data_IF_923552974963
#
_entry.id   IF_923552974963
#
_cell.length_a   1.000
_cell.length_b   1.000
_cell.length_c   1.000
_cell.angle_alpha   90.00
_cell.angle_beta   90.00
_cell.angle_gamma   90.00
#
_symmetry.space_group_name_H-M   'P 1'
#
loop_
_entity.id
_entity.type
_entity.pdbx_description
1 polymer ?
#
# COMPACT_ATOMS: atom_id res chain seq x y z
N UNK A 1 -1.14 2.17 -21.35
CA UNK A 1 -0.99 1.72 -20.00
C UNK A 1 -2.44 2.55 -19.55
N UNK A 2 -2.89 1.51 -18.31
CA UNK A 2 -4.18 2.85 -17.23
C UNK A 2 -3.96 2.05 -15.76
N UNK A 3 -4.08 2.60 -15.45
CA UNK A 3 -4.17 2.46 -13.67
C UNK A 3 -5.08 3.51 -13.29
N UNK A 4 -5.69 2.49 -11.81
CA UNK A 4 -6.37 3.02 -10.76
C UNK A 4 -6.04 3.10 -9.62
N UNK A 5 -6.18 3.63 -8.64
CA UNK A 5 -5.82 3.68 -7.15
C UNK A 5 -6.50 3.92 -6.52
N UNK A 6 -7.27 3.42 -5.19
CA UNK A 6 -8.12 3.94 -3.84
C UNK A 6 -7.47 3.35 -2.94
N UNK A 7 -7.97 3.89 -2.20
CA UNK A 7 -7.29 4.02 -0.79
C UNK A 7 -8.53 4.55 -0.10
N UNK A 8 -8.84 3.65 1.27
CA UNK A 8 -9.66 3.88 1.95
C UNK A 8 -9.08 4.91 3.22
N UNK A 9 -9.51 5.45 4.40
CA UNK A 9 -9.49 6.11 5.56
C UNK A 9 -10.34 6.01 6.39
N UNK A 10 -9.95 6.70 7.60
CA UNK A 10 -11.27 6.23 8.96
C UNK A 10 -11.45 4.76 9.28
N UNK A 11 -12.30 5.00 9.93
CA UNK A 11 -12.18 3.51 10.73
C UNK A 11 -12.51 2.19 9.98
N UNK A 12 -11.94 1.24 10.49
CA UNK A 12 -11.56 -0.07 9.34
C UNK A 12 -11.45 -0.91 10.26
N UNK A 13 -12.81 -1.51 10.21
CA UNK A 13 -12.76 -3.54 10.85
C UNK A 13 -11.46 -4.50 10.34
N UNK A 14 -11.38 -5.86 10.70
CA UNK A 14 -10.16 -6.66 10.37
C UNK A 14 -11.21 -7.17 9.40
N UNK A 15 -10.63 -7.24 7.91
CA UNK A 15 -10.88 -8.18 7.23
C UNK A 15 -11.68 -6.55 5.97
N UNK A 16 -11.69 -5.46 6.35
CA UNK A 16 -12.20 -4.23 5.50
C UNK A 16 -11.01 -4.11 4.54
N UNK A 17 -11.39 -3.88 2.72
CA UNK A 17 -10.33 -3.65 2.13
C UNK A 17 -10.31 -2.15 2.15
N UNK A 18 -8.87 -2.12 2.23
CA UNK A 18 -7.89 -0.79 2.58
C UNK A 18 -7.62 -0.05 1.56
N UNK A 19 -6.97 -0.59 0.53
CA UNK A 19 -6.68 -0.11 -1.04
C UNK A 19 -6.70 -1.16 -2.39
N UNK A 20 -6.96 -0.77 -3.55
CA UNK A 20 -7.17 -1.29 -4.51
C UNK A 20 -6.20 -0.26 -5.51
N UNK A 21 -5.14 -1.61 -6.05
CA UNK A 21 -4.42 -0.87 -7.20
C UNK A 21 -4.50 -1.81 -8.39
N UNK A 22 -5.21 -1.19 -9.74
CA UNK A 22 -5.34 -1.86 -10.52
C UNK A 22 -4.37 -1.07 -11.84
N UNK A 23 -3.88 -2.28 -12.48
CA UNK A 23 -3.32 -1.60 -13.70
C UNK A 23 -3.44 -2.82 -15.08
N UNK A 24 -3.64 -2.07 -15.97
CA UNK A 24 -3.78 -2.38 -17.52
C UNK A 24 -2.13 -1.97 -18.55
N UNK A 25 -2.15 -3.02 -18.96
CA UNK A 25 -1.19 -3.03 -20.00
C UNK A 25 -1.22 -3.72 -21.44
N UNK A 26 -0.44 -3.93 -22.36
CA UNK A 26 -0.70 -4.95 -23.28
C UNK A 26 0.09 -6.36 -23.10
N UNK A 27 0.88 -5.94 -22.53
CA UNK A 27 1.72 -7.55 -22.08
C UNK A 27 1.60 -7.43 -20.52
N UNK A 28 1.27 -8.79 -20.02
CA UNK A 28 0.84 -9.08 -18.77
C UNK A 28 1.62 -8.44 -17.73
N UNK A 29 3.31 -8.92 -18.34
CA UNK A 29 4.08 -8.69 -17.51
C UNK A 29 4.71 -6.97 -17.16
N UNK A 30 4.27 -6.36 -18.10
CA UNK A 30 4.31 -4.71 -17.61
C UNK A 30 3.21 -4.30 -16.76
N UNK A 31 1.86 -5.05 -16.77
CA UNK A 31 0.75 -4.96 -15.47
C UNK A 31 1.11 -4.81 -14.19
N UNK A 32 2.18 -6.88 -14.34
CA UNK A 32 2.01 -7.05 -12.88
C UNK A 32 3.21 -6.24 -12.37
N UNK A 33 4.27 -5.66 -13.03
CA UNK A 33 5.24 -4.77 -12.78
C UNK A 33 5.32 -3.56 -12.17
N UNK A 34 4.33 -2.89 -13.02
CA UNK A 34 3.30 -1.99 -12.97
C UNK A 34 2.11 -2.02 -11.51
N UNK A 35 1.76 -3.14 -10.86
CA UNK A 35 1.09 -3.12 -9.56
C UNK A 35 2.19 -3.43 -8.62
N UNK A 36 2.80 -4.17 -8.77
CA UNK A 36 4.04 -4.76 -7.81
C UNK A 36 4.69 -3.05 -7.27
N UNK A 37 5.57 -2.42 -8.25
CA UNK A 37 5.60 -1.25 -7.86
C UNK A 37 4.78 -0.38 -7.18
N UNK A 38 3.49 0.12 -7.99
CA UNK A 38 2.70 1.02 -7.02
C UNK A 38 2.58 0.33 -5.64
N UNK A 39 2.13 -0.70 -5.53
CA UNK A 39 1.74 -1.30 -3.79
C UNK A 39 3.29 -0.90 -2.99
N UNK A 40 4.75 -1.14 -3.41
CA UNK A 40 5.81 -1.04 -2.73
C UNK A 40 5.99 0.27 -2.71
N UNK A 41 5.89 1.64 -3.44
CA UNK A 41 5.62 2.72 -3.32
C UNK A 41 4.87 2.96 -2.28
N UNK A 42 3.36 2.72 -2.14
CA UNK A 42 2.55 3.06 -1.08
C UNK A 42 2.68 2.85 -0.12
N UNK A 43 3.15 1.51 0.22
CA UNK A 43 3.78 1.10 1.35
C UNK A 43 4.67 1.99 2.49
N UNK A 44 5.53 2.41 1.55
CA UNK A 44 6.80 3.30 1.83
C UNK A 44 6.58 4.32 2.26
N UNK A 45 6.23 5.34 1.22
CA UNK A 45 6.53 6.73 0.93
C UNK A 45 5.10 7.59 1.12
N UNK A 46 3.75 6.68 1.08
CA UNK A 46 2.42 7.20 1.54
C UNK A 46 1.76 7.47 2.63
N UNK A 47 1.83 9.14 2.87
CA UNK A 47 1.64 9.23 4.35
C UNK A 47 0.33 8.97 5.28
N UNK A 48 0.51 7.79 5.45
CA UNK A 48 -0.59 7.14 6.18
C UNK A 48 -0.14 6.61 7.65
N UNK A 49 -0.52 7.25 8.40
CA UNK A 49 -0.47 6.46 9.66
C UNK A 49 -1.85 5.59 10.46
N UNK A 50 -1.63 4.24 10.75
CA UNK A 50 -2.38 3.40 11.56
C UNK A 50 -2.73 3.49 13.27
N UNK A 51 -3.63 3.65 12.98
CA UNK A 51 -4.03 3.86 14.80
C UNK A 51 -5.03 2.62 15.25
N UNK A 52 -4.42 1.89 16.27
CA UNK A 52 -5.04 0.67 16.64
C UNK A 52 -5.61 1.10 17.89
N UNK A 53 -7.14 0.67 17.90
CA UNK A 53 -7.69 0.28 19.04
C UNK A 53 -8.11 -0.96 19.66
N UNK A 54 -7.55 -1.16 20.99
CA UNK A 54 -8.07 -2.06 21.43
C UNK A 54 -8.79 -2.02 23.28
N UNK A 55 -10.03 -2.21 23.42
CA UNK A 55 -10.99 -1.80 24.19
C UNK A 55 -10.66 -0.20 24.60
N UNK A 56 -10.54 0.08 25.25
CA UNK A 56 -10.23 1.83 25.84
C UNK A 56 -9.01 2.27 25.66
N UNK A 57 -7.90 1.41 25.16
CA UNK A 57 -6.66 2.08 24.87
C UNK A 57 -6.77 2.21 22.74
N UNK A 58 -5.71 2.86 22.81
CA UNK A 58 -5.48 3.43 21.25
C UNK A 58 -4.07 3.51 21.21
N UNK A 59 -3.41 2.74 20.09
CA UNK A 59 -1.99 2.96 20.16
C UNK A 59 -1.33 3.70 18.21
N UNK A 60 -0.43 4.13 18.41
CA UNK A 60 -0.10 4.28 16.53
C UNK A 60 0.71 3.36 16.35
N UNK A 61 0.55 2.55 15.18
CA UNK A 61 1.58 1.54 14.69
C UNK A 61 2.62 2.21 13.84
N UNK A 62 3.92 1.96 14.44
CA UNK A 62 4.90 2.66 13.55
C UNK A 62 5.16 1.41 12.19
N UNK A 63 5.43 2.46 11.31
CA UNK A 63 6.11 1.83 9.76
C UNK A 63 7.11 1.14 10.45
N UNK A 64 7.31 -0.34 8.99
CA UNK A 64 8.02 -1.36 8.84
C UNK A 64 9.17 -1.15 8.33
N UNK A 65 10.33 -1.51 8.77
CA UNK A 65 11.56 -1.41 8.12
C UNK A 65 11.60 -1.94 6.45
N UNK A 66 10.69 -3.43 6.23
CA UNK A 66 10.64 -4.26 5.51
C UNK A 66 10.32 -3.34 4.45
N UNK A 67 9.50 -2.25 4.41
CA UNK A 67 8.81 -1.38 3.29
C UNK A 67 9.78 -0.63 2.74
N UNK A 68 10.99 -0.24 3.54
CA UNK A 68 11.76 1.16 2.73
C UNK A 68 12.89 -0.03 1.86
N UNK A 69 12.99 -1.32 2.62
CA UNK A 69 13.81 -2.17 1.54
C UNK A 69 13.47 -2.21 0.33
N UNK A 70 12.01 -2.82 -0.17
CA UNK A 70 11.35 -3.12 -1.04
C UNK A 70 11.50 -1.84 -2.39
N UNK A 71 11.81 -0.65 -1.71
CA UNK A 71 12.04 0.30 -2.63
C UNK A 71 13.74 0.51 -3.34
N UNK A 72 14.44 -0.24 -2.59
CA UNK A 72 15.43 -0.34 -3.19
C UNK A 72 15.46 -1.42 -4.55
N UNK A 73 14.84 -1.61 -4.91
CA UNK A 73 14.67 -3.28 -5.66
C UNK A 73 14.23 -2.08 -7.06
N UNK A 74 13.52 -1.02 -6.87
CA UNK A 74 13.00 -0.04 -7.86
C UNK A 74 14.12 1.07 -8.27
N UNK A 75 15.45 1.36 -7.77
CA UNK A 75 16.13 2.47 -7.66
C UNK A 75 17.36 2.31 -8.91
N UNK A 76 17.29 1.64 -10.07
CA UNK A 76 17.99 1.82 -11.28
C UNK A 76 17.92 2.75 -12.13
#
# INVERSE_FOLDING_TARGET
LSVRVIHRVGELAPGDQIVFVGTASAHRQAAFDAARFIMDYLKSKAPFWKKQKSGDSSEWVASRDSDETALEEWQD
#
